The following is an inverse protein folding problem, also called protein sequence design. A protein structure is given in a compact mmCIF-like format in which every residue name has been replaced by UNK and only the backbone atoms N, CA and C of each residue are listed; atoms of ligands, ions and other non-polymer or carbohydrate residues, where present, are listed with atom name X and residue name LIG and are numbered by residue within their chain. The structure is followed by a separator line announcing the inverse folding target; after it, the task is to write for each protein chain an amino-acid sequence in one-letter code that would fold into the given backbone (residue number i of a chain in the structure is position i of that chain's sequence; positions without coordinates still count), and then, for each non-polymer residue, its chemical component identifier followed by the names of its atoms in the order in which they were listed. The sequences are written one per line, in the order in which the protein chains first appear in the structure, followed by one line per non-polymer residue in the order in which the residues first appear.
data_IF_819879160983
#
_entry.id   IF_819879160983
#
_cell.length_a   1.000
_cell.length_b   1.000
_cell.length_c   1.000
_cell.angle_alpha   90.00
_cell.angle_beta   90.00
_cell.angle_gamma   90.00
#
_symmetry.space_group_name_H-M   'P 1'
#
loop_
_entity.id
_entity.type
_entity.pdbx_description
1 polymer ?
#
# COMPACT_ATOMS: atom_id res chain seq x y z
N UNK A 1 -10.98 15.88 22.34
CA UNK A 1 -10.72 15.09 21.21
C UNK A 1 -10.63 15.85 20.06
N UNK A 2 -12.08 16.67 19.88
CA UNK A 2 -12.40 17.68 18.74
C UNK A 2 -11.56 18.60 18.20
N UNK A 3 -10.66 19.71 19.02
CA UNK A 3 -9.51 20.18 18.83
C UNK A 3 -8.29 19.30 18.28
N UNK A 4 -8.04 17.97 18.62
CA UNK A 4 -7.11 17.42 17.97
C UNK A 4 -7.21 16.79 16.51
N UNK A 5 -8.61 16.65 16.64
CA UNK A 5 -9.15 16.34 15.30
C UNK A 5 -8.77 17.13 13.83
N UNK A 6 -9.42 18.55 14.80
CA UNK A 6 -8.90 19.79 13.53
C UNK A 6 -7.39 20.15 13.28
N UNK A 7 -6.75 19.98 14.40
CA UNK A 7 -5.40 20.03 14.45
C UNK A 7 -4.77 18.98 13.30
N UNK A 8 -4.96 17.78 13.22
CA UNK A 8 -4.23 16.35 12.36
C UNK A 8 -5.13 16.65 11.21
N UNK A 9 -6.32 17.21 10.89
CA UNK A 9 -6.97 17.39 9.57
C UNK A 9 -6.39 18.88 8.77
N UNK A 10 -6.39 19.82 9.42
CA UNK A 10 -6.31 21.02 8.96
C UNK A 10 -4.77 21.65 8.89
N UNK A 11 -4.01 21.39 10.22
CA UNK A 11 -2.32 21.97 10.59
C UNK A 11 -1.52 20.77 10.11
N UNK A 12 -1.75 19.26 10.05
CA UNK A 12 -1.03 18.33 9.94
C UNK A 12 -1.31 17.75 8.82
N UNK A 13 -2.18 18.13 8.06
CA UNK A 13 -2.53 17.95 6.78
C UNK A 13 -3.05 16.35 6.50
N UNK A 14 -3.21 15.36 7.86
CA UNK A 14 -3.38 14.13 7.47
C UNK A 14 -4.57 13.51 6.10
N UNK A 15 -4.44 12.69 5.61
CA UNK A 15 -5.72 11.86 4.90
C UNK A 15 -6.84 11.55 5.70
N UNK A 16 -7.98 11.62 5.34
CA UNK A 16 -9.12 11.96 5.97
C UNK A 16 -9.35 10.15 6.50
N UNK A 17 -8.68 9.32 5.80
CA UNK A 17 -8.85 7.70 6.69
C UNK A 17 -7.81 7.71 7.58
N UNK A 18 -7.07 8.34 7.77
CA UNK A 18 -6.00 8.41 8.76
C UNK A 18 -6.35 9.43 9.86
N UNK A 19 -7.23 10.08 9.65
CA UNK A 19 -7.99 11.09 10.75
C UNK A 19 -9.12 10.48 11.34
N UNK A 20 -10.37 9.51 10.42
CA UNK A 20 -10.92 8.54 10.94
C UNK A 20 -10.59 7.58 11.69
N UNK A 21 -9.13 7.14 11.35
CA UNK A 21 -8.81 6.04 12.15
C UNK A 21 -8.36 6.31 13.32
N UNK A 22 -8.04 8.26 14.05
CA UNK A 22 -7.48 8.68 15.02
C UNK A 22 -8.56 8.87 16.06
N UNK A 23 -9.63 9.19 15.05
CA UNK A 23 -10.60 10.40 16.03
C UNK A 23 -11.62 8.42 16.48
N UNK A 24 -11.67 7.51 15.77
CA UNK A 24 -11.86 6.30 16.56
C UNK A 24 -11.28 5.83 17.42
N UNK A 25 -10.54 5.78 17.16
CA UNK A 25 -9.41 5.28 18.49
C UNK A 25 -9.38 6.09 19.90
N UNK A 26 -9.45 7.19 19.60
CA UNK A 26 -9.69 7.86 20.89
C UNK A 26 -11.06 7.86 21.37
N UNK A 27 -12.32 7.97 20.57
CA UNK A 27 -13.46 7.58 20.81
C UNK A 27 -13.70 6.48 21.74
N UNK A 28 -12.88 5.13 20.95
CA UNK A 28 -12.78 4.11 21.63
C UNK A 28 -12.58 3.77 22.78
N UNK A 29 -11.54 4.78 23.00
CA UNK A 29 -11.05 4.73 24.61
C UNK A 29 -11.59 5.82 25.42
N UNK A 30 -12.18 6.88 24.91
CA UNK A 30 -12.77 7.69 25.64
C UNK A 30 -14.27 6.99 25.69
N UNK A 31 -14.82 6.50 25.56
CA UNK A 31 -16.15 5.59 26.06
C UNK A 31 -15.55 4.63 27.26
N UNK A 32 -14.77 4.10 26.83
CA UNK A 32 -14.08 2.44 27.70
C UNK A 32 -13.55 3.29 29.27
N UNK A 33 -13.48 4.48 29.62
CA UNK A 33 -12.89 5.14 30.36
C UNK A 33 -14.24 5.06 31.51
N UNK A 34 -15.18 5.83 30.63
CA UNK A 34 -16.23 6.32 30.82
C UNK A 34 -16.34 8.25 32.04
N UNK A 35 -14.85 9.08 31.43
CA UNK A 35 -14.79 10.28 31.59
C UNK A 35 -13.37 10.74 30.80
N UNK A 36 -13.71 11.84 31.00
CA UNK A 36 -12.65 13.04 30.48
C UNK A 36 -11.52 12.60 30.05
N UNK A 37 -11.16 12.22 29.02
CA UNK A 37 -9.57 11.17 28.37
C UNK A 37 -8.32 11.87 28.81
N UNK A 38 -8.60 13.72 29.29
CA UNK A 38 -7.75 14.21 29.96
C UNK A 38 -7.25 13.45 31.20
N UNK A 39 -8.01 13.06 32.12
CA UNK A 39 -7.78 12.76 33.24
C UNK A 39 -7.44 11.62 33.07
N UNK A 40 -7.21 10.61 31.66
CA UNK A 40 -6.43 9.61 32.12
C UNK A 40 -5.45 8.47 32.59
N UNK A 41 -5.38 7.72 33.19
CA UNK A 41 -4.23 7.11 33.42
C UNK A 41 -3.29 6.56 32.63
N UNK A 42 -1.79 6.06 33.49
CA UNK A 42 -1.26 4.83 32.37
C UNK A 42 -1.98 3.95 32.87
N UNK A 43 -1.94 3.07 33.68
CA UNK A 43 -3.13 2.17 33.60
C UNK A 43 -4.34 2.09 33.16
N UNK A 44 -5.26 3.11 32.80
CA UNK A 44 -6.48 3.05 32.10
C UNK A 44 -6.04 2.65 30.68
N UNK A 45 -5.16 3.30 29.86
CA UNK A 45 -4.48 2.92 28.69
C UNK A 45 -4.46 1.65 28.44
N UNK A 46 -3.29 1.36 29.46
CA UNK A 46 -2.95 -0.30 29.93
C UNK A 46 -3.77 -1.33 29.73
N UNK A 47 -5.05 -1.12 30.37
CA UNK A 47 -6.51 -1.71 30.53
C UNK A 47 -7.10 -1.43 29.26
N UNK A 48 -7.28 -0.84 28.91
CA UNK A 48 -7.90 -0.50 26.98
C UNK A 48 -7.23 -1.13 26.62
N UNK A 49 -5.77 -1.32 26.26
CA UNK A 49 -5.07 -1.85 25.08
C UNK A 49 -5.15 -3.19 25.37
N UNK A 50 -5.33 -3.71 26.43
CA UNK A 50 -5.43 -5.24 26.96
C UNK A 50 -6.27 -5.85 26.64
N UNK A 51 -7.43 -5.24 26.54
CA UNK A 51 -8.69 -5.74 25.52
C UNK A 51 -8.68 -6.46 24.12
N UNK A 52 -7.31 -5.78 23.37
CA UNK A 52 -7.05 -6.25 22.09
C UNK A 52 -5.73 -7.25 21.95
N UNK A 53 -6.26 -8.59 21.71
CA UNK A 53 -5.14 -9.79 21.49
C UNK A 53 -3.93 -9.33 20.62
N UNK A 54 -4.06 -8.54 19.59
CA UNK A 54 -2.67 -8.35 18.29
C UNK A 54 -2.14 -7.15 18.99
N UNK A 55 -0.53 -7.45 19.14
CA UNK A 55 0.27 -6.97 19.74
C UNK A 55 0.09 -5.45 18.09
N UNK A 56 0.24 -5.35 17.38
CA UNK A 56 -0.28 -4.69 16.13
C UNK A 56 -1.42 -3.49 16.14
N UNK A 57 -2.46 -4.15 16.45
CA UNK A 57 -3.90 -3.12 17.01
C UNK A 57 -3.42 -2.66 18.46
N UNK A 58 -2.84 -3.07 19.40
CA UNK A 58 -2.48 -2.36 20.90
C UNK A 58 -1.55 -1.51 19.96
N UNK A 59 -0.72 -1.42 19.57
CA UNK A 59 0.32 -0.80 19.01
C UNK A 59 -0.05 0.38 18.16
N UNK A 60 -1.27 0.30 17.22
CA UNK A 60 -1.53 1.18 16.38
C UNK A 60 -2.36 2.28 17.47
N UNK A 61 -3.41 1.66 18.53
CA UNK A 61 -4.16 2.11 19.34
C UNK A 61 -3.18 3.18 19.97
N UNK A 62 -2.02 2.97 20.79
CA UNK A 62 -1.09 3.52 21.25
C UNK A 62 -0.54 4.38 20.51
N UNK A 63 -0.06 4.23 19.40
CA UNK A 63 0.06 5.48 18.94
C UNK A 63 -0.72 6.96 18.46
N UNK A 64 -2.26 6.35 18.33
CA UNK A 64 -3.15 7.46 18.27
C UNK A 64 -3.35 7.87 19.46
N UNK A 65 -3.35 7.54 20.72
CA UNK A 65 -3.18 7.99 21.97
C UNK A 65 -1.94 8.66 22.45
N UNK A 66 -0.99 8.62 22.13
CA UNK A 66 0.40 9.00 22.47
C UNK A 66 0.45 10.10 21.70
N UNK A 67 0.11 10.05 20.20
CA UNK A 67 -0.48 11.60 19.33
C UNK A 67 -1.21 12.73 19.87
N UNK A 68 -2.23 11.90 20.53
CA UNK A 68 -2.87 12.48 20.86
C UNK A 68 -2.56 13.42 22.51
N UNK A 69 -2.05 12.89 23.60
CA UNK A 69 -1.13 12.99 24.23
C UNK A 69 -0.07 14.20 24.12
N UNK A 70 0.75 13.96 22.85
CA UNK A 70 1.51 14.82 22.84
C UNK A 70 0.73 16.19 22.39
N UNK A 71 -0.29 16.70 21.48
CA UNK A 71 -0.59 17.59 21.41
C UNK A 71 -1.47 18.27 22.53
N UNK A 72 -2.21 17.30 23.02
CA UNK A 72 -2.24 18.49 24.50
C UNK A 72 -1.76 18.97 25.31
N UNK A 73 0.17 18.29 25.62
CA UNK A 73 0.89 19.01 26.37
C UNK A 73 1.26 19.72 25.53
N UNK A 74 1.77 19.68 24.23
CA UNK A 74 1.83 20.91 23.60
C UNK A 74 1.40 22.28 23.68
N UNK A 75 0.10 21.58 23.77
CA UNK A 75 -1.34 22.79 23.70
C UNK A 75 -1.74 23.24 25.11
N UNK A 76 -0.64 22.91 25.89
CA UNK A 76 -1.03 23.20 27.49
C UNK A 76 -1.87 22.87 28.50
N UNK A 77 -3.07 21.73 27.85
CA UNK A 77 -4.43 21.00 28.17
C UNK A 77 -3.38 20.35 28.94
N UNK A 78 -2.36 19.28 29.45
CA UNK A 78 -2.24 18.69 30.61
C UNK A 78 -0.51 19.11 30.86
N UNK A 79 -0.19 19.21 31.96
CA UNK A 79 1.18 19.32 32.41
C UNK A 79 1.95 18.38 32.16
N UNK A 80 1.67 17.42 32.23
CA UNK A 80 2.42 15.97 32.23
C UNK A 80 1.89 14.99 30.97
N UNK A 81 2.10 14.17 30.04
CA UNK A 81 1.75 13.09 29.51
C UNK A 81 2.06 11.51 30.24
N UNK A 82 1.06 10.89 29.88
CA UNK A 82 0.81 9.35 30.16
C UNK A 82 2.67 8.93 29.24
N UNK A 83 3.48 7.81 30.34
CA UNK A 83 4.86 7.38 29.94
C UNK A 83 4.18 6.27 28.98
N UNK A 84 3.86 5.60 27.98
CA UNK A 84 3.73 4.57 27.51
C UNK A 84 5.01 4.29 26.49
N UNK A 85 5.10 2.90 26.46
CA UNK A 85 6.19 1.97 25.40
C UNK A 85 5.65 1.46 24.81
N UNK A 86 5.68 1.23 23.26
CA UNK A 86 4.77 -0.11 22.17
C UNK A 86 5.72 -1.36 22.35
N UNK A 87 4.62 -1.91 22.91
CA UNK A 87 5.81 -3.46 22.84
C UNK A 87 6.03 -3.74 21.89
N UNK A 88 7.12 -4.44 22.40
CA UNK A 88 8.47 -5.14 21.31
C UNK A 88 7.49 -6.10 20.33
N UNK A 89 7.04 -5.70 18.78
CA UNK A 89 6.49 -6.48 17.87
C UNK A 89 7.74 -7.64 17.45
N UNK A 90 7.65 -9.16 17.67
CA UNK A 90 8.65 -9.53 16.58
C UNK A 90 8.22 -9.76 15.21
N UNK A 91 9.76 -8.90 14.76
CA UNK A 91 9.22 -8.53 13.39
C UNK A 91 9.55 -9.80 12.55
N UNK A 92 8.50 -10.12 12.13
CA UNK A 92 8.86 -11.81 11.03
C UNK A 92 9.09 -10.91 10.41
N UNK A 93 9.98 -11.14 9.60
CA UNK A 93 10.62 -11.38 8.66
C UNK A 93 9.63 -10.91 7.21
N UNK A 94 9.75 -9.77 6.78
CA UNK A 94 9.22 -9.79 5.42
C UNK A 94 8.58 -10.62 4.57
N UNK A 95 7.72 -11.47 4.61
CA UNK A 95 7.96 -12.88 3.31
C UNK A 95 7.67 -11.95 2.13
N UNK A 96 8.36 -12.58 1.37
CA UNK A 96 8.38 -12.47 -0.19
C UNK A 96 7.98 -13.78 -0.93
N UNK A 97 7.28 -13.32 -2.05
CA UNK A 97 7.99 -14.76 -2.65
C UNK A 97 8.79 -14.87 -3.95
N UNK A 98 9.46 -15.67 -4.61
CA UNK A 98 10.02 -15.78 -5.63
C UNK A 98 9.29 -15.75 -6.73
N UNK A 99 10.28 -15.36 -7.78
CA UNK A 99 9.53 -15.32 -9.52
C UNK A 99 8.65 -16.58 -9.42
N UNK A 100 9.69 -17.55 -9.59
CA UNK A 100 9.35 -19.55 -9.88
C UNK A 100 7.86 -19.73 -9.02
N UNK A 101 8.09 -19.45 -7.71
CA UNK A 101 6.90 -19.64 -6.83
C UNK A 101 5.42 -18.57 -7.45
N UNK A 102 5.50 -17.56 -8.03
CA UNK A 102 4.37 -16.83 -8.63
C UNK A 102 4.36 -17.50 -9.86
N UNK A 103 4.79 -17.79 -10.58
CA UNK A 103 4.63 -18.36 -11.80
C UNK A 103 4.03 -20.14 -11.95
N UNK A 104 4.57 -20.35 -10.90
CA UNK A 104 4.55 -22.06 -10.30
C UNK A 104 2.69 -21.76 -9.77
N UNK A 105 2.31 -20.71 -8.99
CA UNK A 105 1.43 -20.71 -8.58
C UNK A 105 -0.15 -20.00 -9.32
N UNK A 106 0.22 -19.44 -10.42
CA UNK A 106 -0.73 -18.43 -11.21
C UNK A 106 -0.75 -20.04 -12.41
N UNK A 107 -0.15 -21.03 -11.87
CA UNK A 107 -0.88 -21.89 -13.38
C UNK A 107 -2.22 -22.48 -12.69
N UNK A 108 -2.95 -22.66 -11.61
CA UNK A 108 -3.86 -22.52 -11.38
C UNK A 108 -5.15 -21.70 -11.88
N UNK A 109 -4.59 -20.68 -12.20
CA UNK A 109 -6.13 -19.78 -12.30
C UNK A 109 -6.15 -20.60 -14.36
N UNK A 110 -7.66 -20.71 -14.24
CA UNK A 110 -8.05 -21.00 -15.83
C UNK A 110 -8.20 -19.49 -15.92
N UNK A 111 -7.49 -19.61 -17.43
CA UNK A 111 -7.28 -18.28 -18.82
C UNK A 111 -8.50 -18.31 -19.12
N UNK A 112 -9.13 -19.43 -19.70
CA UNK A 112 -9.63 -19.57 -20.59
C UNK A 112 -11.18 -18.80 -20.37
N UNK A 113 -11.43 -18.19 -19.06
CA UNK A 113 -12.56 -17.45 -18.57
C UNK A 113 -12.25 -16.07 -18.34
N UNK A 114 -12.77 -15.02 -18.57
CA UNK A 114 -12.22 -13.61 -18.34
C UNK A 114 -12.43 -13.24 -17.12
N UNK A 115 -13.02 -13.83 -16.14
CA UNK A 115 -12.36 -13.44 -14.70
C UNK A 115 -11.12 -13.77 -14.42
N UNK A 116 -10.40 -15.65 -14.72
CA UNK A 116 -9.27 -15.78 -14.41
C UNK A 116 -8.17 -15.34 -15.39
N UNK A 117 -8.70 -14.63 -16.79
CA UNK A 117 -7.70 -14.06 -17.26
C UNK A 117 -7.47 -12.67 -16.55
N UNK A 118 -8.22 -11.93 -15.99
CA UNK A 118 -8.60 -10.81 -15.52
C UNK A 118 -7.48 -10.78 -14.10
N UNK A 119 -7.22 -12.28 -13.32
CA UNK A 119 -7.22 -12.20 -11.83
C UNK A 119 -5.20 -12.33 -11.94
N UNK A 120 -5.40 -13.20 -13.45
CA UNK A 120 -4.01 -13.50 -13.68
C UNK A 120 -3.31 -12.48 -14.04
N UNK A 121 -3.76 -11.49 -14.85
CA UNK A 121 -3.16 -10.01 -15.95
C UNK A 121 -3.12 -9.06 -14.14
N UNK A 122 -3.37 -8.86 -13.21
CA UNK A 122 -4.20 -7.98 -12.28
C UNK A 122 -2.73 -8.43 -11.53
N UNK A 123 -2.48 -9.90 -11.05
CA UNK A 123 -1.29 -10.53 -9.97
C UNK A 123 0.03 -9.97 -10.66
N UNK A 124 -0.30 -10.02 -11.91
CA UNK A 124 1.38 -10.29 -12.71
C UNK A 124 1.20 -8.47 -13.08
N UNK A 125 0.48 -7.66 -12.91
CA UNK A 125 0.48 -6.45 -13.05
C UNK A 125 1.10 -5.60 -11.41
N UNK A 126 0.57 -6.18 -10.61
CA UNK A 126 1.02 -6.18 -9.26
C UNK A 126 2.31 -6.74 -8.77
N UNK A 127 2.46 -7.76 -9.48
CA UNK A 127 3.85 -7.78 -9.10
C UNK A 127 5.18 -7.31 -10.17
N UNK A 128 4.67 -6.95 -11.59
CA UNK A 128 5.74 -6.25 -12.05
C UNK A 128 5.56 -4.59 -12.42
N UNK A 129 4.50 -3.74 -11.12
CA UNK A 129 5.00 -2.41 -10.92
C UNK A 129 4.81 -2.32 -9.42
N UNK A 130 4.87 -3.13 -8.82
CA UNK A 130 4.92 -3.00 -7.11
C UNK A 130 3.62 -2.07 -7.16
N UNK A 131 2.83 -1.92 -7.68
CA UNK A 131 1.85 -0.37 -7.00
C UNK A 131 0.99 -0.78 -5.97
N UNK A 132 0.55 0.13 -5.53
CA UNK A 132 0.12 -0.14 -3.94
C UNK A 132 -1.26 -0.77 -4.35
N UNK A 133 -2.24 -1.50 -3.59
CA UNK A 133 -3.67 -1.65 -3.99
C UNK A 133 -4.36 -0.46 -4.38
N UNK A 134 -4.39 0.45 -3.45
CA UNK A 134 -5.31 1.67 -4.08
C UNK A 134 -4.94 2.26 -5.35
N UNK A 135 -3.73 2.27 -5.50
CA UNK A 135 -3.55 2.58 -6.91
C UNK A 135 -3.79 1.60 -7.91
N UNK A 136 -3.55 0.19 -8.04
CA UNK A 136 -4.21 -0.27 -8.98
C UNK A 136 -6.07 -0.14 -9.05
N UNK A 137 -6.27 -0.18 -7.48
CA UNK A 137 -8.08 -0.25 -8.06
C UNK A 137 -8.48 1.22 -8.62
N UNK A 138 -7.81 2.41 -8.60
CA UNK A 138 -7.64 3.55 -9.30
C UNK A 138 -7.27 3.63 -10.38
N UNK A 139 -6.57 2.73 -11.30
CA UNK A 139 -5.79 2.84 -12.24
C UNK A 139 -6.80 2.83 -13.37
N UNK A 140 -6.53 3.16 -14.31
CA UNK A 140 -7.51 3.18 -15.88
C UNK A 140 -6.63 2.97 -17.33
N UNK A 141 -7.20 2.62 -18.41
CA UNK A 141 -6.59 2.03 -19.51
C UNK A 141 -5.51 3.64 -19.94
N UNK A 142 -6.09 4.97 -19.65
CA UNK A 142 -5.47 6.20 -20.19
C UNK A 142 -4.48 6.28 -19.48
N UNK A 143 -3.70 5.95 -18.26
CA UNK A 143 -2.79 5.26 -17.19
C UNK A 143 -1.72 5.35 -17.56
N UNK A 144 -1.67 4.20 -18.51
CA UNK A 144 -1.32 3.51 -19.82
C UNK A 144 -0.67 3.92 -20.85
N UNK A 145 0.48 4.59 -21.05
CA UNK A 145 1.22 4.93 -21.94
C UNK A 145 1.62 3.88 -23.30
N UNK A 146 1.53 4.40 -24.85
CA UNK A 146 1.69 3.40 -25.63
C UNK A 146 3.43 2.28 -25.64
N UNK A 147 4.00 3.07 -24.68
CA UNK A 147 5.63 2.74 -24.72
C UNK A 147 5.40 1.98 -23.22
N UNK A 148 4.07 1.40 -22.98
CA UNK A 148 4.00 0.44 -21.88
C UNK A 148 4.41 1.04 -20.30
N UNK A 149 4.34 1.79 -19.83
CA UNK A 149 4.42 2.83 -18.41
C UNK A 149 3.07 2.56 -17.89
N UNK A 150 2.91 2.88 -17.02
CA UNK A 150 2.50 2.80 -16.23
C UNK A 150 2.48 4.89 -14.75
N UNK A 151 1.44 5.49 -15.56
CA UNK A 151 1.36 6.50 -14.45
C UNK A 151 0.45 6.65 -13.41
N UNK A 152 0.81 6.57 -12.12
CA UNK A 152 0.34 6.73 -11.02
C UNK A 152 0.89 7.72 -10.42
N UNK A 153 -0.56 8.19 -10.13
CA UNK A 153 -0.98 9.74 -9.43
C UNK A 153 -1.00 9.75 -7.55
N UNK A 154 -0.03 10.42 -7.12
CA UNK A 154 -0.06 10.42 -5.75
C UNK A 154 -1.62 11.33 -4.99
N UNK A 155 -1.98 10.63 -4.42
CA UNK A 155 -3.07 11.27 -3.17
C UNK A 155 -2.64 12.42 -2.88
N UNK A 156 -1.41 12.93 -2.75
CA UNK A 156 -1.10 14.74 -2.15
C UNK A 156 -0.70 15.04 -3.45
N UNK A 157 -1.12 15.74 -3.70
CA UNK A 157 -1.15 16.72 -5.03
C UNK A 157 -0.49 16.30 -6.22
N UNK A 158 -0.16 17.00 -7.18
CA UNK A 158 0.51 17.02 -8.45
C UNK A 158 1.51 16.15 -8.68
N UNK A 159 2.43 15.38 -7.68
CA UNK A 159 3.15 14.60 -8.07
C UNK A 159 2.79 13.25 -8.23
N UNK A 160 2.92 12.73 -9.87
CA UNK A 160 2.83 11.28 -10.48
C UNK A 160 4.41 10.91 -10.45
N UNK A 161 4.40 9.53 -10.17
CA UNK A 161 5.69 8.69 -11.01
C UNK A 161 4.85 7.16 -12.17
N UNK A 162 6.08 7.65 -12.69
CA UNK A 162 6.27 6.45 -14.01
C UNK A 162 6.76 4.98 -13.43
N UNK A 163 5.93 3.92 -13.64
CA UNK A 163 6.68 2.30 -13.41
C UNK A 163 6.59 1.63 -15.07
N UNK A 164 7.70 1.11 -14.96
CA UNK A 164 7.83 0.80 -16.93
C UNK A 164 7.00 -0.93 -16.08
N UNK A 165 5.57 -0.90 -17.09
CA UNK A 165 5.30 -2.64 -17.11
C UNK A 165 6.10 -3.59 -17.58
N UNK A 166 5.93 -4.54 -17.30
CA UNK A 166 7.11 -5.70 -17.90
C UNK A 166 6.44 -6.49 -18.74
N UNK A 167 6.77 -7.14 -19.61
CA UNK A 167 6.65 -7.32 -21.52
C UNK A 167 5.43 -8.55 -20.87
N UNK A 168 5.94 -9.83 -20.08
CA UNK A 168 4.81 -10.39 -19.64
C UNK A 168 3.65 -10.11 -19.03
N UNK A 169 3.40 -8.88 -18.46
CA UNK A 169 2.14 -8.51 -17.85
C UNK A 169 1.51 -7.54 -18.61
N UNK A 170 2.27 -6.63 -19.58
CA UNK A 170 1.30 -5.85 -20.50
C UNK A 170 1.04 -7.36 -21.63
N UNK A 171 1.42 -8.20 -22.08
CA UNK A 171 0.68 -9.24 -22.98
C UNK A 171 -0.80 -9.64 -22.40
N UNK A 172 -0.44 -9.55 -20.75
CA UNK A 172 -1.99 -10.46 -19.64
C UNK A 172 -2.53 -9.80 -20.08
N UNK A 173 -2.52 -8.49 -19.70
CA UNK A 173 -3.49 -7.19 -19.16
C UNK A 173 -3.55 -7.17 -20.71
N UNK A 174 -2.95 -7.08 -22.13
CA UNK A 174 -4.18 -6.81 -23.57
C UNK A 174 -5.02 -7.90 -23.46
N UNK A 175 -4.56 -8.97 -23.18
CA UNK A 175 -4.88 -10.34 -23.76
C UNK A 175 -6.51 -10.42 -22.60
N UNK A 176 -6.61 -9.92 -21.07
CA UNK A 176 -7.61 -9.66 -20.48
C UNK A 176 -8.39 -8.20 -20.81
N UNK A 177 -7.87 -7.29 -21.34
CA UNK A 177 -9.17 -6.54 -22.48
C UNK A 177 -9.74 -6.75 -23.84
N UNK A 178 -8.77 -7.68 -24.23
CA UNK A 178 -9.58 -8.38 -24.97
C UNK A 178 -10.71 -8.71 -25.14
N UNK A 179 -10.24 -10.22 -23.98
CA UNK A 179 -11.53 -11.07 -23.73
C UNK A 179 -12.94 -9.73 -22.96
N UNK A 180 -12.43 -8.74 -22.56
CA UNK A 180 -13.51 -8.29 -21.36
C UNK A 180 -14.66 -7.77 -22.19
N UNK A 181 -15.93 -8.43 -21.73
CA UNK A 181 -16.91 -8.02 -22.16
C UNK A 181 -17.60 -6.73 -22.49
N UNK A 182 -17.55 -5.66 -21.26
CA UNK A 182 -17.89 -4.57 -20.41
C UNK A 182 -16.24 -3.39 -20.72
N UNK A 183 -17.30 -2.89 -21.61
CA UNK A 183 -16.48 -1.17 -21.69
C UNK A 183 -16.16 -0.81 -20.68
N UNK A 184 -15.50 -0.14 -20.07
CA UNK A 184 -14.95 1.07 -18.94
C UNK A 184 -13.45 1.46 -19.07
N UNK A 185 -13.17 2.96 -18.63
CA UNK A 185 -11.68 3.67 -18.36
C UNK A 185 -11.48 2.97 -17.29
N UNK A 186 -11.68 2.35 -16.23
CA UNK A 186 -10.87 1.22 -15.62
C UNK A 186 -10.52 -0.01 -15.88
N UNK A 187 -9.36 0.02 -15.14
CA UNK A 187 -8.73 -1.63 -16.00
C UNK A 187 -9.07 -2.40 -15.13
N UNK A 188 -9.43 -3.06 -13.75
CA UNK A 188 -10.19 -3.92 -13.02
C UNK A 188 -11.70 -3.96 -12.55
N UNK A 189 -12.38 -4.65 -13.81
CA UNK A 189 -13.92 -4.79 -13.35
C UNK A 189 -14.28 -6.44 -12.20
N UNK A 190 -15.07 -6.36 -12.04
CA UNK A 190 -15.81 -6.97 -11.40
C UNK A 190 -16.86 -8.07 -12.43
N UNK A 191 -17.57 -9.33 -12.35
CA UNK A 191 -18.05 -9.29 -12.96
C UNK A 191 -19.38 -8.79 -13.20
N UNK A 192 -19.83 -7.76 -12.43
CA UNK A 192 -20.85 -7.02 -12.44
C UNK A 192 -20.05 -5.53 -13.60
N UNK A 193 -19.41 -5.58 -14.43
CA UNK A 193 -19.12 -4.44 -14.49
C UNK A 193 -18.54 -3.07 -13.70
N UNK A 194 -18.68 -3.65 -12.16
CA UNK A 194 -17.53 -1.77 -11.47
C UNK A 194 -16.52 -2.41 -11.15
N UNK A 195 -15.88 -1.06 -10.67
CA UNK A 195 -14.31 -1.07 -10.66
C UNK A 195 -14.08 -2.16 -9.33
N UNK A 196 -13.02 -2.69 -9.27
CA UNK A 196 -12.61 -3.91 -8.13
C UNK A 196 -12.68 -3.01 -7.41
N UNK A 197 -12.94 -3.39 -5.75
CA UNK A 197 -12.60 -2.93 -4.80
C UNK A 197 -11.18 -3.24 -3.62
N UNK A 198 -10.06 -2.74 -3.08
CA UNK A 198 -9.25 -3.03 -2.59
C UNK A 198 -9.72 -4.55 -1.43
N UNK A 199 -10.57 -5.00 -1.17
CA UNK A 199 -11.15 -6.11 -0.45
C UNK A 199 -10.94 -7.15 -1.50
N UNK A 200 -11.59 -6.86 -3.34
CA UNK A 200 -11.99 -7.96 -3.95
C UNK A 200 -10.33 -8.09 -4.28
N UNK A 201 -9.65 -6.85 -5.16
CA UNK A 201 -8.25 -7.67 -4.83
C UNK A 201 -7.37 -8.11 -3.74
N UNK A 202 -7.60 -7.89 -2.63
CA UNK A 202 -6.87 -9.01 -1.78
C UNK A 202 -7.51 -10.13 -1.68
N UNK A 203 -8.77 -10.55 -2.23
CA UNK A 203 -9.28 -11.65 -1.80
C UNK A 203 -8.70 -13.07 -2.61
N UNK A 204 -8.83 -12.05 -4.17
CA UNK A 204 -7.69 -12.66 -5.64
C UNK A 204 -6.32 -13.00 -5.33
N UNK A 205 -5.53 -11.84 -4.62
CA UNK A 205 -4.21 -12.56 -4.67
C UNK A 205 -4.15 -13.49 -3.60
N UNK A 206 -4.90 -13.19 -2.20
CA UNK A 206 -4.97 -14.27 -1.37
C UNK A 206 -5.40 -15.74 -1.81
N UNK A 207 -6.25 -15.67 -2.75
CA UNK A 207 -7.01 -17.13 -3.14
C UNK A 207 -6.00 -18.15 -3.83
N UNK A 208 -4.64 -17.24 -5.29
CA UNK A 208 -4.13 -17.71 -5.22
C UNK A 208 -2.73 -18.00 -5.15
N UNK A 209 -2.31 -16.82 -4.45
CA UNK A 209 -1.08 -16.89 -4.11
C UNK A 209 -1.05 -17.28 -2.49
N UNK A 210 -1.84 -17.40 -1.50
CA UNK A 210 -1.51 -17.27 -0.18
C UNK A 210 -1.08 -16.23 0.50
N UNK A 211 -0.94 -15.46 0.41
CA UNK A 211 -0.47 -13.83 0.54
C UNK A 211 -1.37 -13.10 0.57
N UNK A 212 -0.90 -11.21 1.14
CA UNK A 212 -1.36 -9.81 0.94
C UNK A 212 -0.95 -9.60 -0.59
N UNK A 213 -1.28 -8.35 -0.86
CA UNK A 213 -0.90 -7.74 -2.03
C UNK A 213 0.49 -7.18 -1.86
N UNK A 214 0.47 -6.68 -0.13
CA UNK A 214 1.84 -5.89 0.01
C UNK A 214 3.15 -6.54 -0.27
N UNK A 215 2.82 -8.04 0.28
CA UNK A 215 3.65 -9.38 0.17
C UNK A 215 4.22 -9.15 -1.77
N UNK A 216 3.67 -9.05 -2.70
CA UNK A 216 3.76 -8.76 -4.00
C UNK A 216 4.68 -7.51 -4.06
N UNK A 217 4.48 -6.17 -3.67
CA UNK A 217 5.20 -4.82 -4.11
C UNK A 217 6.40 -5.35 -3.27
N UNK A 218 6.53 -6.06 -1.71
CA UNK A 218 7.55 -6.27 -1.34
C UNK A 218 8.87 -7.45 -2.37
N UNK A 219 7.96 -8.43 -3.11
CA UNK A 219 8.73 -9.32 -4.08
C UNK A 219 9.05 -9.02 -5.23
N UNK A 220 8.23 -7.59 -5.45
CA UNK A 220 8.93 -6.63 -6.92
C UNK A 220 10.43 -5.83 -6.19
N UNK A 221 10.06 -5.62 -5.19
CA UNK A 221 11.11 -4.65 -4.29
C UNK A 221 12.54 -5.30 -4.32
N UNK A 222 12.10 -6.81 -3.77
CA UNK A 222 12.95 -7.57 -3.58
C UNK A 222 13.82 -8.14 -4.87
N UNK A 223 13.43 -8.38 -5.42
CA UNK A 223 13.36 -8.85 -7.01
C UNK A 223 14.71 -7.88 -8.03
N UNK A 224 14.58 -6.78 -7.54
CA UNK A 224 14.95 -5.83 -8.38
C UNK A 224 16.06 -5.55 -7.67
N UNK A 225 16.20 -5.76 -6.14
CA UNK A 225 17.55 -5.16 -5.30
C UNK A 225 18.50 -6.65 -5.46
N UNK A 226 17.83 -7.81 -5.83
CA UNK A 226 18.57 -9.20 -5.76
C UNK A 226 19.24 -8.97 -7.02
N UNK A 227 18.16 -8.59 -7.84
CA UNK A 227 19.07 -8.33 -9.16
C UNK A 227 19.78 -7.17 -9.74
N UNK A 228 20.48 -6.42 -8.59
CA UNK A 228 21.43 -5.84 -8.60
C UNK A 228 20.99 -4.18 -8.78
N UNK A 229 19.55 -3.65 -8.99
CA UNK A 229 19.19 -2.74 -9.06
C UNK A 229 19.74 -1.69 -8.17
N UNK A 230 20.01 -0.41 -8.48
CA UNK A 230 20.33 0.66 -7.23
C UNK A 230 18.98 0.49 -6.41
N UNK A 231 19.07 0.88 -5.63
CA UNK A 231 18.43 1.23 -4.17
C UNK A 231 17.51 2.53 -4.30
N UNK A 232 17.87 3.43 -4.52
CA UNK A 232 17.63 4.73 -5.34
C UNK A 232 16.66 4.56 -6.60
N UNK A 233 16.48 3.46 -6.87
CA UNK A 233 15.60 3.60 -8.49
C UNK A 233 14.98 2.96 -8.18
N UNK A 234 14.75 1.99 -7.06
CA UNK A 234 13.85 0.82 -6.61
C UNK A 234 12.93 1.83 -5.57
N UNK A 235 13.33 2.39 -4.82
CA UNK A 235 12.46 3.98 -4.07
C UNK A 235 11.79 4.95 -4.45
N UNK A 236 11.86 5.20 -6.06
CA UNK A 236 11.60 5.84 -6.95
C UNK A 236 10.60 5.44 -7.48
N UNK A 237 10.38 4.02 -8.52
CA UNK A 237 10.19 3.25 -8.45
C UNK A 237 8.68 3.06 -7.53
N UNK A 238 8.92 2.78 -6.59
CA UNK A 238 7.80 2.40 -5.17
C UNK A 238 7.34 3.65 -4.70
N UNK A 239 7.62 4.97 -5.19
CA UNK A 239 7.25 6.19 -4.66
C UNK A 239 7.43 6.18 -3.13
N UNK A 240 8.16 5.97 -2.42
CA UNK A 240 8.60 6.08 -0.65
C UNK A 240 8.85 7.72 -0.89
N UNK A 241 8.17 8.07 -0.19
CA UNK A 241 7.92 9.81 0.57
C UNK A 241 8.88 9.58 1.53
N UNK A 242 10.34 9.46 1.47
CA UNK A 242 11.79 9.98 2.58
C UNK A 242 12.30 11.51 1.83
N UNK A 243 11.64 11.69 3.35
CA UNK A 243 11.62 13.94 3.28
C UNK A 243 12.92 14.03 2.60
N UNK A 244 14.24 13.53 2.90
CA UNK A 244 15.41 13.94 2.54
C UNK A 244 16.07 13.56 1.18
N UNK A 245 15.19 13.76 0.27
CA UNK A 245 15.78 13.01 -0.78
C UNK A 245 14.80 13.71 -2.22
N UNK A 246 14.42 14.91 -1.85
CA UNK A 246 13.53 15.49 -2.78
C UNK A 246 13.80 16.76 -3.70
N UNK A 247 15.29 17.04 -3.04
CA UNK A 247 15.96 17.90 -3.77
C UNK A 247 17.34 17.54 -4.68
N UNK A 248 17.46 16.37 -4.31
CA UNK A 248 18.83 15.74 -5.45
C UNK A 248 18.41 14.77 -6.23
N UNK A 249 16.93 14.45 -6.62
CA UNK A 249 16.26 13.54 -7.52
C UNK A 249 15.79 13.50 -9.01
N UNK A 250 16.36 15.16 -9.08
CA UNK A 250 15.68 15.71 -10.71
C UNK A 250 16.40 14.88 -11.63
N UNK A 251 17.12 14.11 -11.26
CA UNK A 251 18.47 13.26 -12.67
C UNK A 251 18.05 12.20 -12.90
N UNK A 252 17.50 11.13 -12.57
CA UNK A 252 16.73 10.03 -12.93
C UNK A 252 16.05 10.22 -14.10
N UNK A 253 16.43 9.74 -15.19
CA UNK A 253 15.97 9.92 -16.91
C UNK A 253 14.73 8.66 -16.50
N UNK A 254 13.90 8.60 -17.61
CA UNK A 254 12.93 8.06 -17.65
C UNK A 254 13.57 6.28 -17.98
N UNK A 255 14.45 6.06 -19.18
CA UNK A 255 15.56 5.44 -19.64
C UNK A 255 16.57 4.57 -18.18
N UNK A 256 16.92 5.32 -17.29
CA UNK A 256 17.46 4.38 -16.07
C UNK A 256 16.28 3.74 -15.20
N UNK A 257 14.99 4.20 -15.21
CA UNK A 257 13.97 3.57 -14.46
C UNK A 257 13.72 2.07 -15.32
N UNK A 258 13.25 2.45 -16.68
CA UNK A 258 13.39 0.84 -17.53
C UNK A 258 13.97 0.23 -17.87
N UNK A 259 15.83 0.87 -17.65
CA UNK A 259 16.83 -0.09 -18.32
C UNK A 259 16.93 -1.16 -16.54
N UNK A 260 16.99 -0.76 -15.38
CA UNK A 260 16.76 -0.84 -14.16
C UNK A 260 15.58 -2.25 -13.92
N UNK A 261 14.19 -2.47 -14.60
CA UNK A 261 13.34 -2.92 -14.45
C UNK A 261 13.56 -4.41 -15.53
N UNK A 262 13.87 -3.81 -16.80
CA UNK A 262 14.43 -4.48 -17.59
C UNK A 262 15.84 -5.37 -17.83
N UNK A 263 16.70 -4.92 -17.06
CA UNK A 263 17.98 -5.64 -16.77
C UNK A 263 17.89 -6.65 -15.49
N UNK A 264 17.22 -6.14 -14.46
CA UNK A 264 17.43 -7.08 -13.16
C UNK A 264 15.56 -7.38 -12.64
N UNK A 265 14.50 -7.26 -13.17
CA UNK A 265 13.31 -7.50 -13.21
C UNK A 265 13.02 -9.05 -13.24
N UNK A 266 12.79 -9.81 -12.94
CA UNK A 266 12.43 -11.33 -13.53
C UNK A 266 11.36 -11.43 -14.73
N UNK A 267 10.00 -11.11 -14.74
CA UNK A 267 9.20 -10.36 -15.44
C UNK A 267 9.51 -10.05 -16.82
N UNK A 268 11.15 -9.43 -16.41
CA UNK A 268 11.46 -9.35 -17.82
C UNK A 268 12.22 -9.42 -18.36
N UNK A 269 12.78 -10.81 -17.81
CA UNK A 269 13.85 -11.77 -18.86
C UNK A 269 13.27 -12.93 -19.32
N UNK A 270 12.15 -12.88 -18.85
CA UNK A 270 11.06 -14.35 -18.83
C UNK A 270 10.01 -14.18 -20.12
N UNK A 271 10.80 -14.51 -21.96
CA UNK A 271 10.31 -14.36 -22.66
C UNK A 271 11.19 -15.16 -23.66
N UNK A 272 12.08 -16.21 -23.83
CA UNK A 272 12.08 -17.32 -24.53
C UNK A 272 11.36 -18.70 -24.45
#
# INVERSE_FOLDING_TARGET
VEAFIEYISVIKGLRPLSVEAYSRDLYDFERFIEKDILQSSSEEILAFLALYDKATTRNRKLSSLNTFFDFCYKSEFISTKPKLKLAKTTQNLPKFLEYDEIMHMLKSIDRSKEQGMRDYALILFLYATGCRVSEAVGSRKSDITEDGWLRIYNAKGDKQRLVPIAPVAQKALKQYLQMRSRESDFLWLSYQGKPLSRISIFKIVKKYLGVSPHVLRHSFATALILGGADLRVVQELLGHESIITTQIYTHLQKEDLRQSVENHHPLAKGVS
#
